data_IF_918353660731
#
_entry.id   IF_918353660731
#
_cell.length_a   1.000
_cell.length_b   1.000
_cell.length_c   1.000
_cell.angle_alpha   90.00
_cell.angle_beta   90.00
_cell.angle_gamma   90.00
#
_symmetry.space_group_name_H-M   'P 1'
#
loop_
_entity.id
_entity.type
_entity.pdbx_description
1 polymer ?
#
# COMPACT_ATOMS: atom_id res chain seq x y z
N UNK A 1 14.96 -62.03 31.99
CA UNK A 1 13.70 -62.71 31.96
C UNK A 1 12.95 -62.05 32.55
N UNK A 2 11.95 -61.17 31.99
CA UNK A 2 11.87 -60.85 30.45
C UNK A 2 11.84 -59.55 30.32
N UNK A 3 12.37 -59.67 28.78
CA UNK A 3 11.94 -58.40 27.85
C UNK A 3 10.95 -59.00 26.76
N UNK A 4 9.35 -58.07 27.15
CA UNK A 4 8.84 -58.32 25.64
C UNK A 4 8.99 -57.01 25.09
N UNK A 5 9.87 -57.32 23.77
CA UNK A 5 9.17 -56.50 22.76
C UNK A 5 8.26 -56.71 21.81
N UNK A 6 7.37 -55.47 22.18
CA UNK A 6 5.95 -55.29 21.10
C UNK A 6 6.37 -54.00 20.74
N UNK A 7 6.76 -54.25 19.42
CA UNK A 7 6.87 -53.09 18.12
C UNK A 7 4.98 -53.27 17.72
N UNK A 8 4.71 -52.03 17.18
CA UNK A 8 3.67 -51.69 16.46
C UNK A 8 3.89 -51.27 15.13
N UNK A 9 4.01 -52.09 14.05
CA UNK A 9 4.37 -51.52 12.52
C UNK A 9 3.91 -50.24 12.58
N UNK A 10 4.76 -49.34 11.43
CA UNK A 10 4.48 -48.18 11.17
C UNK A 10 4.53 -48.91 9.53
N UNK A 11 3.26 -49.48 8.67
CA UNK A 11 3.35 -50.24 7.19
C UNK A 11 3.10 -47.99 6.77
N UNK A 12 3.35 -48.36 5.16
CA UNK A 12 3.19 -47.42 4.29
C UNK A 12 4.18 -46.47 3.89
N UNK A 13 5.62 -46.25 3.44
CA UNK A 13 5.43 -45.38 2.52
C UNK A 13 6.68 -44.42 2.24
N UNK A 14 7.72 -44.13 2.01
CA UNK A 14 9.00 -43.49 1.37
C UNK A 14 8.97 -41.90 1.08
N UNK A 15 9.38 -41.25 1.36
CA UNK A 15 10.26 -40.14 0.62
C UNK A 15 10.92 -39.02 1.37
N UNK A 16 12.32 -38.25 1.90
CA UNK A 16 12.82 -37.49 1.86
C UNK A 16 11.71 -36.84 3.39
N UNK A 17 12.70 -37.02 4.36
CA UNK A 17 12.94 -35.74 5.22
C UNK A 17 14.63 -35.91 5.59
N UNK A 18 15.34 -34.76 5.00
CA UNK A 18 16.72 -34.63 5.44
C UNK A 18 16.47 -33.47 6.78
N UNK A 19 17.26 -33.48 7.60
CA UNK A 19 18.01 -32.66 8.58
C UNK A 19 16.51 -31.94 9.26
N UNK A 20 15.59 -32.84 10.14
CA UNK A 20 15.48 -31.99 11.40
C UNK A 20 16.70 -31.64 12.25
N UNK A 21 17.40 -31.26 12.39
CA UNK A 21 18.38 -30.69 13.46
C UNK A 21 18.36 -29.67 14.09
N UNK A 22 17.28 -29.55 14.70
CA UNK A 22 16.67 -28.31 15.39
C UNK A 22 17.24 -28.86 16.94
N UNK A 23 18.34 -28.98 17.00
CA UNK A 23 18.56 -28.67 18.85
C UNK A 23 19.74 -28.14 19.17
N UNK A 24 19.48 -26.78 19.80
CA UNK A 24 20.63 -26.44 20.69
C UNK A 24 21.60 -25.90 20.09
N UNK A 25 22.26 -24.24 19.56
CA UNK A 25 23.05 -23.60 20.13
C UNK A 25 22.54 -22.29 20.44
N UNK A 26 22.01 -22.02 21.68
CA UNK A 26 21.99 -20.52 21.97
C UNK A 26 23.54 -20.62 22.29
N UNK A 27 24.61 -19.45 23.12
CA UNK A 27 25.16 -18.92 23.16
C UNK A 27 26.53 -18.79 22.17
N UNK A 28 26.57 -17.73 21.53
CA UNK A 28 28.13 -17.32 21.44
C UNK A 28 27.73 -15.77 20.48
N UNK A 29 27.09 -14.57 20.26
CA UNK A 29 26.91 -13.54 20.06
C UNK A 29 27.14 -12.66 20.84
N UNK A 30 27.58 -12.96 21.92
CA UNK A 30 27.89 -11.63 22.19
C UNK A 30 29.62 -11.17 22.17
N UNK A 31 30.48 -11.72 21.93
CA UNK A 31 31.95 -11.22 21.81
C UNK A 31 32.29 -10.98 20.34
N UNK A 32 32.06 -10.56 19.53
CA UNK A 32 32.28 -10.66 17.61
C UNK A 32 31.91 -8.92 17.68
N UNK A 33 31.45 -8.27 18.88
CA UNK A 33 30.88 -6.62 18.04
C UNK A 33 31.71 -6.07 18.82
N UNK A 34 32.38 -6.35 19.54
CA UNK A 34 33.76 -5.47 20.04
C UNK A 34 34.83 -5.00 19.09
N UNK A 35 35.47 -5.83 18.04
CA UNK A 35 36.44 -5.95 17.49
C UNK A 35 35.92 -5.08 16.39
N UNK A 36 34.69 -5.18 15.63
CA UNK A 36 34.01 -4.72 14.66
C UNK A 36 34.39 -2.42 14.71
N UNK A 37 33.24 -2.64 15.89
CA UNK A 37 33.33 -0.98 16.13
C UNK A 37 34.17 -0.24 16.06
N UNK A 38 35.61 -0.40 17.07
CA UNK A 38 36.70 0.07 16.89
C UNK A 38 37.33 0.43 15.85
N UNK A 39 37.25 -0.39 14.29
CA UNK A 39 37.83 -0.10 13.40
C UNK A 39 36.76 0.86 12.31
N UNK A 40 35.59 0.99 12.88
CA UNK A 40 34.72 1.76 11.67
C UNK A 40 35.26 3.34 11.98
N UNK A 41 35.57 3.90 13.67
CA UNK A 41 35.17 5.17 14.13
C UNK A 41 36.83 5.96 13.37
N UNK A 42 37.77 4.83 13.23
CA UNK A 42 38.71 5.41 12.77
C UNK A 42 39.11 6.09 10.86
N UNK A 43 37.56 5.65 10.87
CA UNK A 43 37.73 6.26 8.91
C UNK A 43 36.59 7.08 8.71
N UNK A 44 36.06 7.80 9.90
CA UNK A 44 35.10 9.09 9.94
C UNK A 44 35.93 10.36 10.21
N UNK A 45 37.08 10.51 10.40
CA UNK A 45 38.22 11.56 10.49
C UNK A 45 38.35 11.94 9.35
N UNK A 46 37.92 12.32 8.42
CA UNK A 46 39.04 12.74 7.29
C UNK A 46 38.02 13.04 5.81
N UNK A 47 37.12 14.65 6.06
CA UNK A 47 37.16 15.29 5.40
C UNK A 47 36.33 16.55 5.92
N UNK A 48 36.95 17.35 6.59
CA UNK A 48 36.53 18.77 6.62
C UNK A 48 36.47 19.49 5.84
N UNK A 49 35.44 20.21 5.91
CA UNK A 49 35.39 21.91 5.05
C UNK A 49 35.66 21.90 3.85
N UNK A 50 34.70 21.98 3.00
CA UNK A 50 34.53 23.59 2.26
C UNK A 50 32.92 24.06 2.13
N UNK A 51 33.02 24.90 2.91
CA UNK A 51 32.52 26.03 3.04
C UNK A 51 31.72 27.04 1.40
N UNK A 52 30.91 27.23 0.42
CA UNK A 52 30.61 27.66 -0.22
C UNK A 52 29.68 27.60 -0.68
N UNK A 53 28.96 28.85 0.03
CA UNK A 53 27.48 29.73 -0.97
C UNK A 53 27.62 30.87 -0.34
N UNK A 54 26.94 31.87 -1.27
CA UNK A 54 26.71 32.00 -2.04
C UNK A 54 27.25 32.99 -3.85
N UNK A 55 26.65 32.79 -4.44
CA UNK A 55 26.28 34.39 -5.28
C UNK A 55 24.75 34.30 -5.66
N UNK A 56 24.04 35.38 -5.10
CA UNK A 56 22.41 35.55 -5.45
C UNK A 56 23.04 36.83 -6.70
N UNK A 57 21.87 36.66 -7.65
CA UNK A 57 21.75 37.66 -8.69
C UNK A 57 22.87 37.58 -10.04
N UNK A 58 22.10 37.19 -10.93
CA UNK A 58 21.67 38.21 -12.51
C UNK A 58 20.35 37.85 -12.70
N UNK A 59 19.72 39.04 -12.43
CA UNK A 59 18.70 39.44 -13.08
C UNK A 59 18.54 39.65 -14.73
N UNK A 60 18.18 38.55 -15.42
CA UNK A 60 17.41 38.98 -16.54
C UNK A 60 16.27 39.31 -16.82
N UNK A 61 15.62 40.47 -16.82
CA UNK A 61 14.02 40.79 -16.56
C UNK A 61 14.86 41.20 -18.29
N UNK A 62 14.05 40.30 -18.95
CA UNK A 62 13.21 40.60 -20.19
C UNK A 62 11.83 39.96 -20.67
N UNK A 63 10.75 40.21 -20.16
CA UNK A 63 9.41 39.71 -20.61
C UNK A 63 9.00 41.18 -21.21
N UNK A 64 8.34 41.55 -22.49
CA UNK A 64 7.78 40.61 -23.22
C UNK A 64 7.69 41.00 -25.06
N UNK A 65 7.28 40.67 -25.63
CA UNK A 65 6.06 40.37 -26.41
C UNK A 65 5.09 39.20 -26.50
N UNK A 66 4.16 38.75 -26.18
CA UNK A 66 2.64 38.60 -26.40
C UNK A 66 2.80 38.25 -27.77
N UNK A 67 2.97 36.66 -27.44
CA UNK A 67 1.97 35.75 -28.39
C UNK A 67 1.11 35.26 -28.05
N UNK A 68 0.14 36.00 -27.65
CA UNK A 68 -1.34 35.91 -28.60
C UNK A 68 -1.47 35.03 -29.40
N UNK A 69 -1.85 33.80 -28.79
CA UNK A 69 -1.98 32.88 -29.77
C UNK A 69 -3.96 33.06 -29.36
N UNK A 70 -4.50 33.83 -30.19
CA UNK A 70 -5.56 33.57 -30.98
C UNK A 70 -6.60 32.74 -30.16
N UNK A 71 -7.54 33.20 -29.69
CA UNK A 71 -8.51 33.15 -29.00
C UNK A 71 -9.59 32.94 -30.17
N UNK A 72 -9.72 31.55 -30.41
CA UNK A 72 -10.39 30.91 -31.86
C UNK A 72 -12.09 31.01 -30.91
N UNK A 73 -12.81 31.32 -31.14
CA UNK A 73 -14.33 31.91 -30.19
C UNK A 73 -15.13 30.81 -29.89
N UNK A 74 -15.28 30.65 -29.02
CA UNK A 74 -16.46 30.07 -28.14
C UNK A 74 -18.01 29.98 -29.19
N UNK A 75 -17.57 28.70 -29.95
CA UNK A 75 -19.03 27.91 -30.15
C UNK A 75 -19.67 27.47 -29.15
N UNK A 76 -21.08 27.55 -28.59
CA UNK A 76 -22.13 27.53 -27.75
C UNK A 76 -22.19 25.65 -28.39
N UNK A 77 -21.85 24.83 -27.81
CA UNK A 77 -22.00 23.65 -27.48
C UNK A 77 -23.31 23.64 -27.52
N UNK A 78 -24.55 22.96 -28.00
CA UNK A 78 -26.36 23.08 -28.11
C UNK A 78 -26.29 22.30 -26.58
N UNK A 79 -26.90 23.00 -25.28
CA UNK A 79 -27.77 22.44 -24.28
C UNK A 79 -29.21 21.62 -25.22
N UNK A 80 -28.54 21.08 -25.40
CA UNK A 80 -29.81 19.41 -25.67
C UNK A 80 -30.34 19.18 -24.50
N UNK A 81 -31.93 19.35 -24.51
CA UNK A 81 -32.58 19.10 -23.61
C UNK A 81 -32.74 17.82 -22.89
N UNK A 82 -32.15 18.58 -21.57
CA UNK A 82 -32.83 17.22 -19.90
C UNK A 82 -34.09 16.37 -20.35
N UNK A 83 -34.15 16.08 -21.08
CA UNK A 83 -35.22 15.00 -20.51
C UNK A 83 -35.42 14.03 -19.33
N UNK A 84 -36.63 13.60 -18.54
CA UNK A 84 -36.51 13.22 -17.06
C UNK A 84 -36.25 11.94 -16.82
N UNK A 85 -35.71 11.65 -15.84
CA UNK A 85 -35.32 10.94 -14.63
C UNK A 85 -35.36 9.67 -15.35
N UNK A 86 -34.33 8.82 -15.79
CA UNK A 86 -33.87 7.44 -15.48
C UNK A 86 -33.11 7.13 -14.19
N UNK A 87 -33.59 6.69 -13.32
CA UNK A 87 -32.24 6.28 -12.13
C UNK A 87 -31.49 5.38 -12.52
N UNK A 88 -30.48 6.02 -13.20
CA UNK A 88 -29.42 5.45 -13.08
C UNK A 88 -28.31 4.98 -11.84
N UNK A 89 -28.12 3.78 -12.16
CA UNK A 89 -27.36 2.83 -11.31
C UNK A 89 -26.07 3.70 -10.57
N UNK A 90 -26.33 3.88 -9.18
CA UNK A 90 -25.34 5.07 -8.58
C UNK A 90 -23.87 4.73 -8.60
N UNK A 91 -23.21 5.56 -9.83
CA UNK A 91 -22.02 5.42 -10.08
C UNK A 91 -21.45 6.13 -9.28
N UNK A 92 -20.83 5.40 -7.85
CA UNK A 92 -19.86 5.66 -7.07
C UNK A 92 -18.97 6.81 -7.68
N UNK A 93 -18.79 8.06 -6.93
CA UNK A 93 -18.26 9.20 -7.43
C UNK A 93 -16.66 8.74 -6.78
N UNK A 94 -16.04 9.16 -8.00
CA UNK A 94 -14.50 8.77 -7.79
C UNK A 94 -13.64 10.09 -8.02
N UNK A 95 -12.13 10.14 -7.56
CA UNK A 95 -11.68 10.92 -7.45
C UNK A 95 -10.38 10.29 -8.28
N UNK A 96 -9.78 11.07 -8.80
CA UNK A 96 -8.45 10.67 -9.88
C UNK A 96 -7.04 11.37 -8.72
N UNK A 97 -6.10 10.79 -8.69
CA UNK A 97 -4.86 11.24 -7.65
C UNK A 97 -4.00 10.73 -8.53
N UNK A 98 -2.78 11.69 -8.58
CA UNK A 98 -1.29 11.45 -9.03
C UNK A 98 -0.09 11.10 -7.87
N UNK A 99 -0.20 10.38 -7.30
CA UNK A 99 1.16 9.85 -6.69
C UNK A 99 2.10 10.91 -6.62
N UNK A 100 2.99 11.05 -5.39
CA UNK A 100 3.75 12.14 -5.22
C UNK A 100 4.69 11.39 -4.56
N UNK A 101 5.92 12.52 -4.74
CA UNK A 101 6.94 11.85 -3.72
C UNK A 101 7.41 11.55 -2.39
N UNK A 102 7.29 10.35 -1.96
CA UNK A 102 6.67 10.21 -0.61
C UNK A 102 5.48 9.82 0.12
N UNK A 103 4.66 9.55 -0.96
CA UNK A 103 3.03 9.21 -0.87
C UNK A 103 2.80 7.82 -0.38
N UNK A 104 2.35 7.04 0.66
CA UNK A 104 1.86 6.35 0.73
C UNK A 104 0.46 5.94 0.70
N UNK A 105 0.32 4.10 0.43
CA UNK A 105 -0.83 4.37 -0.32
C UNK A 105 -2.04 4.50 1.25
N UNK A 106 -1.49 4.31 2.49
CA UNK A 106 -2.16 4.20 3.46
C UNK A 106 -2.65 6.18 3.65
N UNK A 107 -1.77 6.95 3.39
CA UNK A 107 -1.88 8.06 3.80
C UNK A 107 -2.61 9.01 2.69
N UNK A 108 -2.19 8.22 1.55
CA UNK A 108 -3.36 8.53 0.45
C UNK A 108 -4.86 8.38 1.24
N UNK A 109 -5.19 6.97 1.36
CA UNK A 109 -6.25 6.73 2.09
C UNK A 109 -6.93 7.24 3.07
N UNK A 110 -6.12 7.87 3.96
CA UNK A 110 -6.35 8.77 5.18
C UNK A 110 -6.61 10.44 4.29
N UNK A 111 -6.09 11.11 3.47
CA UNK A 111 -6.19 12.05 3.45
C UNK A 111 -7.52 11.86 2.88
N UNK A 112 -7.75 11.37 1.59
CA UNK A 112 -9.32 11.34 1.16
C UNK A 112 -10.40 10.56 1.72
N UNK A 113 -10.31 9.74 2.83
CA UNK A 113 -11.43 9.21 3.58
C UNK A 113 -11.10 10.19 4.97
N UNK A 114 -10.67 10.63 5.38
CA UNK A 114 -10.72 11.69 6.36
C UNK A 114 -10.27 11.30 7.80
N UNK A 115 -10.62 10.05 8.18
CA UNK A 115 -9.91 9.37 9.20
C UNK A 115 -8.60 8.43 9.31
N UNK A 116 -8.07 8.55 10.50
CA UNK A 116 -6.59 7.53 11.07
C UNK A 116 -7.35 6.19 10.31
N UNK A 117 -8.49 5.37 11.04
CA UNK A 117 -9.08 4.24 10.89
C UNK A 117 -9.39 4.20 9.43
N UNK A 118 -9.94 4.87 8.56
CA UNK A 118 -10.18 4.77 7.35
C UNK A 118 -8.90 4.59 6.40
N UNK A 119 -7.67 5.22 6.74
CA UNK A 119 -6.48 5.35 6.15
C UNK A 119 -6.03 3.46 5.99
N UNK A 120 -6.66 2.82 7.05
CA UNK A 120 -6.20 0.86 6.57
C UNK A 120 -7.16 0.42 5.33
N UNK A 121 -8.02 1.37 5.07
CA UNK A 121 -8.78 0.99 4.13
C UNK A 121 -8.15 1.12 2.70
N UNK A 122 -6.94 1.60 2.21
CA UNK A 122 -6.09 1.56 1.02
C UNK A 122 -6.62 -0.07 0.28
N UNK A 123 -6.66 -0.97 0.52
CA UNK A 123 -7.06 -2.19 -0.72
C UNK A 123 -8.35 -1.79 -1.63
N UNK A 124 -8.97 -1.00 -1.10
CA UNK A 124 -10.28 -0.58 -1.92
C UNK A 124 -10.02 0.54 -2.76
N UNK A 125 -8.73 1.41 -2.85
CA UNK A 125 -7.87 2.16 -4.03
C UNK A 125 -7.49 1.34 -4.60
N UNK A 126 -6.90 -0.39 -4.57
CA UNK A 126 -6.57 -1.27 -5.35
C UNK A 126 -7.47 -1.73 -6.05
N UNK A 127 -8.41 -2.32 -5.66
CA UNK A 127 -10.04 -2.48 -6.50
C UNK A 127 -9.98 -1.26 -7.58
N UNK A 128 -10.18 -0.40 -7.01
CA UNK A 128 -10.45 0.92 -7.82
C UNK A 128 -9.38 1.26 -9.03
N UNK A 129 -8.57 0.54 -8.45
CA UNK A 129 -6.96 0.74 -9.29
C UNK A 129 -6.50 -0.68 -10.31
N UNK A 130 -7.17 -1.50 -10.76
CA UNK A 130 -6.69 -2.73 -11.38
C UNK A 130 -5.71 -2.54 -12.21
N UNK A 131 -4.36 -3.07 -12.20
CA UNK A 131 -3.57 -3.37 -13.57
C UNK A 131 -2.77 -2.00 -13.22
N UNK A 132 -3.00 -0.90 -12.40
CA UNK A 132 -2.24 0.61 -11.94
C UNK A 132 -1.29 -0.14 -10.37
N UNK A 133 -1.97 -0.99 -9.60
CA UNK A 133 -1.07 -0.83 -8.29
C UNK A 133 -1.40 -2.41 -8.14
N UNK A 134 0.10 -3.11 -7.96
CA UNK A 134 -0.29 -4.43 -7.91
C UNK A 134 0.11 -5.02 -6.35
N UNK A 135 0.60 -4.14 -5.55
CA UNK A 135 1.10 -4.08 -4.47
C UNK A 135 1.05 -2.72 -3.56
N UNK A 136 0.75 -3.07 -2.39
CA UNK A 136 0.26 -1.71 -1.44
C UNK A 136 1.22 -0.90 -1.21
N UNK A 137 2.97 -1.68 -1.02
CA UNK A 137 3.86 -0.95 -0.31
C UNK A 137 4.66 -0.40 -1.64
N UNK A 138 4.11 -1.05 -2.90
CA UNK A 138 5.15 -0.73 -3.84
C UNK A 138 5.22 0.43 -5.07
N UNK A 139 3.96 1.59 -4.42
CA UNK A 139 3.73 2.76 -5.44
C UNK A 139 4.35 3.56 -5.51
N UNK A 140 4.67 4.10 -6.56
CA UNK A 140 5.58 5.32 -7.25
C UNK A 140 4.93 6.53 -7.80
N UNK A 141 6.18 7.31 -7.64
CA UNK A 141 5.21 8.82 -7.83
C UNK A 141 5.10 8.77 -9.42
N UNK A 142 3.90 9.75 -9.45
CA UNK A 142 3.17 9.59 -10.97
C UNK A 142 2.35 8.88 -11.43
N UNK A 143 2.45 7.62 -10.52
CA UNK A 143 1.16 6.30 -11.22
C UNK A 143 -0.33 7.64 -10.90
N UNK A 144 -0.90 7.40 -11.50
CA UNK A 144 -3.15 7.41 -11.41
C UNK A 144 -3.78 6.41 -10.70
N UNK A 145 -4.29 7.13 -9.76
CA UNK A 145 -5.12 6.18 -8.92
C UNK A 145 -6.25 6.53 -8.59
N UNK A 146 -7.12 5.52 -8.96
CA UNK A 146 -8.68 5.66 -8.83
C UNK A 146 -9.02 5.84 -7.49
N UNK A 147 -9.55 6.71 -6.69
CA UNK A 147 -10.04 6.64 -5.16
C UNK A 147 -11.44 7.16 -5.07
N UNK A 148 -12.31 6.21 -5.01
CA UNK A 148 -13.74 6.12 -4.56
C UNK A 148 -14.22 6.57 -3.52
N UNK A 149 -15.29 7.44 -3.41
CA UNK A 149 -16.06 7.92 -2.03
C UNK A 149 -16.13 7.08 -1.30
N UNK A 150 -15.79 6.65 0.14
CA UNK A 150 -15.71 5.90 0.69
C UNK A 150 -17.38 5.09 1.43
N UNK A 151 -18.02 5.80 1.49
CA UNK A 151 -19.41 5.93 1.80
C UNK A 151 -20.04 5.38 1.28
N UNK A 152 -19.92 5.68 0.01
CA UNK A 152 -20.96 5.09 -1.61
C UNK A 152 -20.23 4.17 -1.93
N UNK A 153 -18.83 3.49 -1.80
CA UNK A 153 -18.53 2.23 -2.45
C UNK A 153 -18.82 1.45 -1.16
N UNK A 154 -19.28 1.89 0.53
CA UNK A 154 -19.65 0.76 1.17
C UNK A 154 -20.75 0.39 1.21
N UNK A 155 -21.62 1.66 0.54
CA UNK A 155 -23.30 1.31 0.42
C UNK A 155 -23.90 0.27 -0.32
N UNK A 156 -22.73 -0.29 -1.60
CA UNK A 156 -23.12 -0.96 -2.41
C UNK A 156 -22.44 -2.47 -2.33
N UNK A 157 -23.47 -3.80 -2.17
CA UNK A 157 -22.70 -4.93 -1.63
C UNK A 157 -21.78 -5.30 -2.51
N UNK A 158 -21.82 -5.14 -4.00
CA UNK A 158 -20.89 -5.83 -5.17
C UNK A 158 -19.63 -4.67 -4.62
N UNK A 159 -19.74 -3.59 -4.66
CA UNK A 159 -18.38 -3.14 -4.58
C UNK A 159 -17.64 -3.20 -3.35
N UNK A 160 -18.28 -3.72 -2.30
CA UNK A 160 -17.90 -4.19 -0.67
C UNK A 160 -17.38 -5.68 -0.88
N UNK A 161 -18.01 -6.30 -1.92
CA UNK A 161 -17.03 -7.71 -2.38
C UNK A 161 -16.03 -7.39 -3.09
N UNK A 162 -15.51 -6.61 -4.00
CA UNK A 162 -14.37 -6.33 -4.66
C UNK A 162 -13.57 -5.99 -3.56
N UNK A 163 -13.86 -4.54 -2.62
CA UNK A 163 -12.98 -4.52 -1.89
C UNK A 163 -12.14 -5.98 -0.79
N UNK A 164 -13.71 -6.77 -0.24
CA UNK A 164 -13.01 -7.72 0.28
C UNK A 164 -11.83 -9.16 -0.53
N UNK A 165 -12.06 -8.91 -1.86
CA UNK A 165 -11.03 -9.45 -2.56
C UNK A 165 -9.89 -8.97 -2.98
N UNK A 166 -9.52 -7.70 -2.79
CA UNK A 166 -8.53 -6.86 -2.54
C UNK A 166 -7.76 -6.71 -1.12
N UNK A 167 -8.71 -7.01 -0.08
CA UNK A 167 -8.45 -7.46 1.35
C UNK A 167 -7.49 -8.94 1.35
N UNK A 168 -8.18 -9.47 0.99
CA UNK A 168 -7.60 -10.80 0.84
C UNK A 168 -6.79 -10.87 -0.35
N UNK A 169 -6.42 -10.22 -1.42
CA UNK A 169 -4.74 -10.43 -1.98
C UNK A 169 -4.33 -9.51 -1.19
N UNK A 170 -3.90 -8.45 -0.51
CA UNK A 170 -3.64 -7.68 0.61
C UNK A 170 -2.93 -8.53 1.52
N UNK A 171 -3.71 -9.35 2.32
CA UNK A 171 -3.15 -10.01 3.32
C UNK A 171 -2.01 -11.25 2.53
N UNK A 172 -2.70 -11.81 1.25
CA UNK A 172 -1.68 -12.81 1.04
C UNK A 172 -0.24 -12.12 0.78
N UNK A 173 -0.41 -11.07 0.11
CA UNK A 173 1.22 -10.73 -0.11
C UNK A 173 1.72 -10.17 1.33
N UNK A 174 1.47 -9.83 2.05
CA UNK A 174 2.10 -9.44 3.42
C UNK A 174 2.15 -11.01 4.44
N UNK A 175 1.79 -12.16 4.14
CA UNK A 175 2.00 -13.75 4.73
C UNK A 175 3.36 -13.74 3.94
N UNK A 176 3.30 -13.50 2.33
CA UNK A 176 4.38 -14.40 1.38
C UNK A 176 5.68 -13.57 1.90
N UNK A 177 5.57 -12.00 2.58
CA UNK A 177 6.97 -10.93 2.68
C UNK A 177 6.87 -11.69 4.28
N UNK A 178 6.44 -12.48 5.09
CA UNK A 178 6.82 -12.76 6.07
C UNK A 178 6.20 -11.50 7.32
N UNK A 179 5.42 -10.63 7.11
CA UNK A 179 4.58 -9.81 7.93
C UNK A 179 3.11 -9.89 8.34
N UNK A 180 3.38 -11.23 9.01
CA UNK A 180 2.29 -12.01 9.77
C UNK A 180 1.24 -11.37 10.39
N UNK A 181 1.57 -10.50 11.51
CA UNK A 181 0.90 -9.40 12.06
C UNK A 181 -0.08 -8.41 11.29
N UNK A 182 0.32 -7.91 10.39
CA UNK A 182 0.08 -7.33 9.34
C UNK A 182 -0.88 -8.17 8.06
N UNK A 183 -0.56 -8.88 7.85
CA UNK A 183 -1.51 -10.00 7.01
C UNK A 183 -2.81 -10.11 8.08
N UNK A 184 -2.79 -10.47 9.47
CA UNK A 184 -3.91 -11.25 10.11
C UNK A 184 -4.54 -10.09 10.78
N UNK A 185 -3.94 -8.36 10.56
CA UNK A 185 -5.04 -7.32 10.70
C UNK A 185 -5.51 -7.15 9.75
N UNK A 186 -4.95 -7.24 8.35
CA UNK A 186 -6.01 -7.16 7.25
C UNK A 186 -7.15 -8.32 7.31
N UNK A 187 -7.00 -9.19 7.43
CA UNK A 187 -7.64 -10.48 7.20
C UNK A 187 -8.88 -10.07 7.91
N UNK A 188 -8.52 -9.75 9.75
CA UNK A 188 -9.51 -8.87 10.66
C UNK A 188 -9.95 -8.12 10.36
N UNK A 189 -9.84 -6.96 9.02
CA UNK A 189 -10.45 -5.92 8.77
C UNK A 189 -11.34 -6.50 7.64
N UNK A 190 -10.93 -7.23 6.85
CA UNK A 190 -11.60 -7.78 5.95
C UNK A 190 -12.70 -8.27 6.26
N UNK A 191 -12.65 -9.22 7.00
CA UNK A 191 -13.69 -9.77 8.16
C UNK A 191 -14.65 -8.92 8.68
N UNK A 192 -14.35 -7.72 9.56
CA UNK A 192 -15.32 -6.76 10.06
C UNK A 192 -16.22 -5.85 8.83
N UNK A 193 -15.50 -5.89 7.92
CA UNK A 193 -16.50 -5.28 6.65
C UNK A 193 -17.46 -5.86 5.83
N UNK A 194 -17.11 -7.52 6.20
CA UNK A 194 -17.89 -8.50 5.93
C UNK A 194 -19.23 -8.75 6.64
N UNK A 195 -19.07 -8.28 8.13
CA UNK A 195 -20.60 -8.26 8.92
C UNK A 195 -20.54 -7.27 9.50
N UNK A 196 -20.07 -6.12 9.35
CA UNK A 196 -20.98 -4.79 9.37
C UNK A 196 -21.83 -4.46 8.32
N UNK A 197 -23.15 -3.80 8.27
CA UNK A 197 -24.08 -2.62 7.80
C UNK A 197 -23.11 -1.57 7.21
N UNK A 198 -23.37 -1.30 6.45
CA UNK A 198 -23.03 -0.13 5.35
C UNK A 198 -22.94 0.75 6.38
N UNK A 199 -23.92 1.16 6.92
CA UNK A 199 -24.29 2.49 7.92
C UNK A 199 -23.86 2.45 9.10
N UNK A 200 -22.69 1.63 9.54
CA UNK A 200 -22.57 1.32 11.08
C UNK A 200 -20.63 1.66 11.06
N UNK A 201 -20.33 2.01 9.71
CA UNK A 201 -18.99 1.68 9.51
C UNK A 201 -18.63 3.06 10.41
N UNK A 202 -17.38 3.27 10.70
CA UNK A 202 -16.74 4.43 12.06
C UNK A 202 -16.24 5.33 10.47
N UNK A 203 -16.76 6.71 11.14
CA UNK A 203 -16.67 7.73 10.46
C UNK A 203 -15.38 8.33 11.14
#
# INVERSE_FOLDING_TARGET
>A
MYLVFIGVLCENGPLFCPDCACSLEEETMMRKLSTGLLLWIAFISGVTSCKSAPPAEELVEVAPPVEEQEEEPMTPVPEEPQEPMAVAPQEVSRAEYVVKNEDTLSQIAKKFYGSRIRGYYFPIIMACSEGVVTHPDRIRPGMKLVIPNFDEFMADPDHVRKGLEAFAQVERIYRSEGKMKLAEFMNKLGEKIGKTDPRDMPR
#
